data_IF_873334453711
#
_entry.id   IF_873334453711
#
_cell.length_a   1.000
_cell.length_b   1.000
_cell.length_c   1.000
_cell.angle_alpha   90.00
_cell.angle_beta   90.00
_cell.angle_gamma   90.00
#
_symmetry.space_group_name_H-M   'P 1'
#
loop_
_entity.id
_entity.type
_entity.pdbx_description
1 polymer ?
#
# COMPACT_ATOMS: atom_id res chain seq x y z
N UNK A 1 -4.04 -16.30 -30.38
CA UNK A 1 -3.19 -15.59 -29.49
C UNK A 1 -2.02 -16.81 -28.87
N UNK A 2 -0.86 -17.09 -29.23
CA UNK A 2 -0.06 -18.04 -28.53
C UNK A 2 0.06 -17.70 -26.99
N UNK A 3 0.35 -18.42 -25.98
CA UNK A 3 0.38 -18.14 -24.60
C UNK A 3 1.42 -19.48 -24.09
N UNK A 4 2.45 -18.91 -23.66
CA UNK A 4 3.62 -19.56 -23.24
C UNK A 4 3.06 -20.51 -21.71
N UNK A 5 3.49 -22.00 -22.10
CA UNK A 5 3.10 -22.85 -20.93
C UNK A 5 4.27 -23.11 -19.85
N UNK A 6 4.13 -22.72 -18.70
CA UNK A 6 4.90 -22.77 -17.27
C UNK A 6 4.40 -23.71 -16.61
N UNK A 7 5.78 -24.36 -15.37
CA UNK A 7 5.38 -24.72 -14.68
C UNK A 7 5.20 -23.85 -13.34
N UNK A 8 4.39 -24.10 -12.19
CA UNK A 8 4.02 -23.36 -10.96
C UNK A 8 3.83 -24.05 -9.93
N UNK A 9 4.34 -23.84 -8.92
CA UNK A 9 3.85 -24.61 -7.76
C UNK A 9 2.29 -24.27 -6.74
N UNK A 10 1.77 -23.89 -7.38
CA UNK A 10 0.45 -23.62 -7.24
C UNK A 10 -0.98 -24.50 -8.26
N UNK A 11 -0.13 -24.89 -8.86
CA UNK A 11 -0.72 -25.62 -9.97
C UNK A 11 -0.73 -27.28 -9.07
N UNK A 12 -1.85 -27.87 -9.01
CA UNK A 12 -1.93 -29.33 -8.59
C UNK A 12 -2.59 -30.25 -9.98
N UNK A 13 -1.55 -31.26 -9.78
CA UNK A 13 -2.03 -31.80 -11.19
C UNK A 13 -3.20 -33.14 -10.79
N UNK A 14 -3.60 -33.23 -9.53
CA UNK A 14 -4.50 -33.57 -9.05
C UNK A 14 -5.96 -33.01 -8.80
N UNK A 15 -6.03 -31.41 -9.27
CA UNK A 15 -6.89 -31.06 -9.47
C UNK A 15 -7.40 -30.67 -10.73
N UNK A 16 -8.32 -30.58 -10.90
CA UNK A 16 -9.48 -30.43 -12.51
C UNK A 16 -8.35 -31.20 -13.81
N UNK A 17 -7.82 -30.30 -14.24
CA UNK A 17 -7.25 -30.61 -15.45
C UNK A 17 -5.29 -30.97 -15.14
N UNK A 18 -5.25 -30.00 -14.26
CA UNK A 18 -3.95 -30.59 -13.76
C UNK A 18 -3.20 -28.64 -14.65
N UNK A 19 -4.02 -28.24 -15.47
CA UNK A 19 -3.92 -26.57 -16.01
C UNK A 19 -4.28 -26.15 -15.63
N UNK A 20 -3.54 -24.93 -15.53
CA UNK A 20 -4.74 -23.34 -15.42
C UNK A 20 -4.29 -22.26 -16.25
N UNK A 21 -5.41 -21.54 -16.51
CA UNK A 21 -4.60 -20.30 -17.24
C UNK A 21 -5.18 -19.39 -16.65
N UNK A 22 -4.38 -18.32 -17.02
CA UNK A 22 -3.93 -17.22 -15.80
C UNK A 22 -3.54 -16.09 -16.92
N UNK A 23 -4.83 -15.45 -16.75
CA UNK A 23 -5.02 -13.82 -17.77
C UNK A 23 -4.47 -12.55 -17.51
N UNK A 24 -5.12 -12.42 -16.01
CA UNK A 24 -5.11 -11.40 -15.26
C UNK A 24 -5.41 -11.74 -13.48
N UNK A 25 -5.45 -10.75 -13.11
CA UNK A 25 -5.98 -10.91 -11.36
C UNK A 25 -7.17 -11.14 -11.47
N UNK A 26 -7.58 -12.27 -11.40
CA UNK A 26 -9.07 -12.93 -10.77
C UNK A 26 -8.70 -13.17 -9.32
N UNK A 27 -7.95 -13.34 -8.36
CA UNK A 27 -7.42 -13.50 -7.23
C UNK A 27 -6.16 -13.07 -6.48
N UNK A 28 -5.95 -13.42 -5.34
CA UNK A 28 -4.57 -13.35 -4.85
C UNK A 28 -3.46 -14.40 -5.21
N UNK A 29 -4.14 -15.34 -5.56
CA UNK A 29 -3.32 -16.36 -6.28
C UNK A 29 -2.59 -15.92 -7.57
N UNK A 30 -3.42 -15.40 -7.78
CA UNK A 30 -3.13 -14.84 -9.45
C UNK A 30 -2.11 -13.92 -9.44
N UNK A 31 -2.12 -13.09 -8.40
CA UNK A 31 -1.26 -11.98 -8.29
C UNK A 31 -0.21 -12.27 -7.61
N UNK A 32 0.53 -13.27 -6.83
CA UNK A 32 1.06 -14.15 -6.89
C UNK A 32 2.59 -14.61 -7.93
N UNK A 33 1.48 -15.13 -8.83
CA UNK A 33 1.69 -15.43 -10.00
C UNK A 33 2.40 -14.84 -10.70
N UNK A 34 1.46 -14.19 -11.03
CA UNK A 34 2.14 -12.29 -11.76
C UNK A 34 3.92 -12.18 -11.20
N UNK A 35 3.38 -11.77 -9.94
CA UNK A 35 5.16 -11.38 -9.60
C UNK A 35 5.81 -12.49 -9.98
N UNK A 36 5.57 -13.61 -9.38
CA UNK A 36 7.06 -14.52 -9.26
C UNK A 36 7.01 -14.95 -10.76
N UNK A 37 6.50 -14.62 -11.73
CA UNK A 37 6.74 -14.71 -13.01
C UNK A 37 7.19 -13.66 -13.81
N UNK A 38 6.66 -12.77 -13.50
CA UNK A 38 7.47 -11.09 -13.71
C UNK A 38 6.36 -10.58 -14.48
N UNK A 39 5.21 -11.53 -14.81
CA UNK A 39 4.39 -11.25 -16.05
C UNK A 39 3.20 -10.19 -16.23
N UNK A 40 2.94 -9.30 -17.10
CA UNK A 40 2.41 -8.41 -16.87
C UNK A 40 1.13 -8.42 -17.04
N UNK A 41 -0.28 -8.22 -16.06
CA UNK A 41 -1.04 -8.16 -16.41
C UNK A 41 -2.05 -7.12 -17.49
N UNK A 42 -2.70 -7.90 -18.45
CA UNK A 42 -4.46 -7.22 -19.15
C UNK A 42 -4.91 -6.59 -17.88
N UNK A 43 -4.89 -5.23 -17.57
CA UNK A 43 -6.24 -4.09 -17.32
C UNK A 43 -7.28 -4.08 -18.01
N UNK A 44 -8.01 -5.21 -17.88
CA UNK A 44 -9.55 -5.55 -18.12
C UNK A 44 -10.17 -4.39 -17.44
N UNK A 45 -10.60 -4.21 -16.29
CA UNK A 45 -11.54 -2.97 -15.64
C UNK A 45 -10.73 -1.39 -14.93
N UNK A 46 -11.37 -0.49 -15.41
CA UNK A 46 -11.04 0.52 -15.31
C UNK A 46 -11.14 1.12 -13.64
N UNK A 47 -10.81 2.20 -13.37
CA UNK A 47 -10.85 2.93 -11.95
C UNK A 47 -12.51 2.86 -11.44
N UNK A 48 -13.40 3.19 -12.62
CA UNK A 48 -15.09 3.46 -12.24
C UNK A 48 -15.57 1.89 -12.20
N UNK A 49 -14.75 0.66 -12.12
CA UNK A 49 -15.16 -0.80 -12.58
C UNK A 49 -15.96 -0.84 -12.90
N UNK A 50 -15.66 -0.47 -14.45
CA UNK A 50 -16.17 -0.78 -16.23
C UNK A 50 -15.18 -1.28 -16.95
N UNK A 51 -15.38 -2.51 -17.46
CA UNK A 51 -14.45 -3.13 -19.04
C UNK A 51 -13.84 -1.97 -19.42
N UNK A 52 -12.72 -2.34 -20.05
CA UNK A 52 -11.92 -1.65 -20.73
C UNK A 52 -12.04 -2.07 -22.33
N UNK A 53 -11.99 -1.32 -22.85
CA UNK A 53 -11.47 -1.92 -25.07
C UNK A 53 -11.17 -3.41 -24.42
N UNK A 54 -10.32 -3.52 -24.00
CA UNK A 54 -9.63 -5.14 -24.43
C UNK A 54 -10.81 -6.12 -24.06
N UNK A 55 -11.86 -5.21 -23.52
CA UNK A 55 -12.73 -6.58 -23.36
C UNK A 55 -13.76 -6.35 -24.92
N UNK A 56 -13.70 -5.63 -25.61
CA UNK A 56 -14.03 -6.57 -26.64
C UNK A 56 -15.75 -5.44 -26.90
N UNK A 57 -16.60 -6.27 -27.13
CA UNK A 57 -18.48 -6.37 -26.98
C UNK A 57 -18.68 -5.51 -25.73
N UNK A 58 -17.89 -6.34 -24.87
CA UNK A 58 -18.34 -5.83 -23.02
C UNK A 58 -18.11 -4.69 -22.73
N UNK A 59 -16.84 -3.83 -23.36
CA UNK A 59 -16.37 -2.49 -23.30
C UNK A 59 -17.57 -1.53 -22.82
N UNK A 60 -17.09 -0.89 -21.40
CA UNK A 60 -17.91 0.27 -20.87
C UNK A 60 -19.17 -0.14 -20.06
N UNK A 61 -18.91 -1.68 -19.84
CA UNK A 61 -19.77 -2.81 -19.22
C UNK A 61 -19.48 -2.86 -17.50
N UNK A 62 -20.35 -2.59 -16.35
CA UNK A 62 -19.67 -2.68 -14.80
C UNK A 62 -19.56 -4.37 -15.20
N UNK A 63 -18.59 -5.02 -13.84
CA UNK A 63 -18.33 -6.54 -14.55
C UNK A 63 -19.89 -7.29 -14.11
N UNK A 64 -20.54 -7.02 -13.13
CA UNK A 64 -21.88 -8.21 -13.20
C UNK A 64 -22.85 -7.65 -14.17
N UNK A 65 -22.68 -7.05 -15.17
CA UNK A 65 -23.87 -6.82 -16.27
C UNK A 65 -22.94 -7.80 -17.63
N UNK A 66 -21.92 -7.04 -17.61
CA UNK A 66 -20.57 -8.01 -18.61
C UNK A 66 -20.56 -9.64 -18.71
N UNK A 67 -20.33 -9.91 -17.04
CA UNK A 67 -20.90 -11.82 -17.17
C UNK A 67 -22.13 -12.04 -17.37
N UNK A 68 -23.14 -11.54 -17.45
CA UNK A 68 -24.66 -12.19 -17.82
C UNK A 68 -24.58 -11.74 -19.42
N UNK A 69 -24.07 -11.05 -20.04
CA UNK A 69 -24.19 -10.63 -21.74
C UNK A 69 -23.02 -11.48 -21.87
N UNK A 70 -21.92 -11.86 -21.08
CA UNK A 70 -21.09 -12.93 -22.04
C UNK A 70 -21.89 -13.94 -21.72
N UNK A 71 -22.66 -14.69 -20.75
CA UNK A 71 -23.41 -15.65 -21.18
C UNK A 71 -24.41 -15.72 -22.11
N UNK A 72 -24.95 -14.59 -22.32
CA UNK A 72 -26.08 -14.51 -23.57
C UNK A 72 -25.54 -14.60 -24.70
N UNK A 73 -24.09 -14.08 -25.26
CA UNK A 73 -22.97 -13.58 -26.75
C UNK A 73 -22.90 -15.44 -26.87
N UNK A 74 -22.05 -16.03 -25.76
CA UNK A 74 -21.77 -17.35 -25.83
C UNK A 74 -23.09 -18.31 -26.26
N UNK A 75 -24.29 -18.30 -25.75
CA UNK A 75 -25.79 -18.96 -26.19
C UNK A 75 -25.55 -18.41 -27.48
N UNK A 76 -25.90 -17.38 -27.84
CA UNK A 76 -26.22 -17.06 -29.46
C UNK A 76 -24.85 -17.58 -30.22
N UNK A 77 -23.84 -17.80 -29.99
CA UNK A 77 -22.45 -18.30 -30.60
C UNK A 77 -22.75 -20.05 -30.61
N UNK A 78 -23.74 -20.27 -29.82
CA UNK A 78 -24.00 -21.92 -29.48
C UNK A 78 -22.64 -22.09 -29.17
N UNK A 79 -21.70 -21.92 -28.22
CA UNK A 79 -20.36 -22.30 -27.55
C UNK A 79 -20.58 -22.57 -26.13
N UNK A 80 -22.31 -22.30 -25.60
CA UNK A 80 -22.46 -22.30 -24.42
C UNK A 80 -22.73 -23.67 -24.02
N UNK A 81 -21.74 -24.46 -22.88
CA UNK A 81 -22.27 -25.98 -23.01
C UNK A 81 -22.98 -26.77 -21.83
N UNK A 82 -22.72 -25.43 -20.76
CA UNK A 82 -23.70 -25.51 -19.72
C UNK A 82 -23.22 -24.27 -19.02
N UNK A 83 -24.04 -24.07 -17.99
CA UNK A 83 -23.75 -22.99 -16.72
C UNK A 83 -24.23 -23.68 -15.32
N UNK A 84 -23.11 -23.67 -14.32
CA UNK A 84 -23.35 -23.89 -13.17
C UNK A 84 -23.61 -22.79 -12.07
N UNK A 85 -24.61 -22.98 -11.29
CA UNK A 85 -24.69 -22.29 -10.60
C UNK A 85 -23.81 -22.66 -9.10
N UNK A 86 -22.48 -21.97 -8.60
CA UNK A 86 -21.94 -22.18 -7.25
C UNK A 86 -21.87 -20.63 -6.34
N UNK A 87 -21.65 -21.20 -5.20
CA UNK A 87 -21.76 -20.38 -3.78
C UNK A 87 -19.57 -20.12 -4.01
N UNK A 88 -19.68 -19.27 -4.11
CA UNK A 88 -18.14 -18.41 -3.45
C UNK A 88 -17.97 -16.91 -2.96
N UNK A 89 -17.17 -17.28 -2.21
CA UNK A 89 -16.79 -16.33 -1.01
C UNK A 89 -15.78 -15.73 -1.59
N UNK A 90 -16.31 -14.07 -2.10
CA UNK A 90 -15.92 -13.32 -2.80
C UNK A 90 -15.18 -12.04 -1.34
N UNK A 91 -14.25 -11.48 -2.26
CA UNK A 91 -13.79 -9.95 -1.14
C UNK A 91 -14.72 -9.39 -1.24
N UNK A 92 -15.00 -8.41 -0.33
CA UNK A 92 -16.27 -7.22 -0.50
C UNK A 92 -15.27 -5.98 0.44
N UNK A 93 -15.96 -5.05 0.28
CA UNK A 93 -15.78 -3.55 1.14
C UNK A 93 -16.28 -4.12 2.13
N UNK A 94 -15.41 -3.44 3.39
CA UNK A 94 -15.98 -3.50 4.70
C UNK A 94 -17.21 -2.54 4.73
N UNK A 95 -17.34 -1.29 4.39
CA UNK A 95 -18.61 -0.89 4.56
C UNK A 95 -19.53 -0.51 3.62
N UNK A 96 -18.98 -0.83 2.32
CA UNK A 96 -20.02 -0.65 1.19
C UNK A 96 -20.55 -2.33 0.99
N UNK A 97 -20.21 -2.95 1.19
CA UNK A 97 -20.31 -4.58 1.39
C UNK A 97 -20.61 -4.68 -0.35
N UNK A 98 -19.73 -4.11 -0.76
CA UNK A 98 -19.80 -4.32 -2.49
C UNK A 98 -18.96 -5.04 -2.78
N UNK A 99 -18.18 -6.35 -4.01
CA UNK A 99 -17.81 -6.98 -3.99
C UNK A 99 -16.36 -6.07 -4.52
N UNK A 100 -15.03 -6.19 -4.45
CA UNK A 100 -13.76 -5.68 -4.37
C UNK A 100 -12.83 -6.17 -5.85
N UNK A 101 -12.87 -5.47 -6.87
CA UNK A 101 -12.37 -6.11 -8.08
C UNK A 101 -10.27 -5.58 -7.66
N UNK A 102 -9.72 -6.55 -8.42
CA UNK A 102 -7.81 -6.51 -8.43
C UNK A 102 -7.83 -5.21 -9.50
N UNK A 103 -7.16 -4.41 -9.50
CA UNK A 103 -6.86 -3.87 -10.21
C UNK A 103 -5.18 -3.00 -10.20
N UNK A 104 -4.52 -2.69 -11.45
CA UNK A 104 -3.38 -2.55 -10.85
C UNK A 104 -3.37 -0.90 -11.06
N UNK A 105 -2.77 -0.32 -9.81
CA UNK A 105 -2.83 1.20 -9.24
C UNK A 105 -1.35 1.29 -9.12
N UNK A 106 -0.70 2.72 -9.77
CA UNK A 106 0.41 3.43 -9.71
C UNK A 106 0.57 4.35 -7.81
N UNK A 107 0.79 3.84 -7.15
CA UNK A 107 1.04 3.94 -5.46
C UNK A 107 1.90 4.18 -4.83
N UNK A 108 2.39 5.13 -4.25
CA UNK A 108 3.48 5.31 -3.58
C UNK A 108 3.83 4.54 -2.30
N UNK A 109 4.66 3.62 -2.08
CA UNK A 109 5.06 2.67 -0.89
C UNK A 109 6.68 3.23 -0.44
N UNK A 110 6.41 2.79 0.80
CA UNK A 110 8.00 2.96 1.71
C UNK A 110 8.65 1.50 1.79
N UNK A 111 9.64 1.11 1.32
CA UNK A 111 10.41 0.35 1.35
C UNK A 111 10.25 -0.49 2.93
N UNK A 112 10.01 -1.28 2.95
CA UNK A 112 9.91 -2.06 4.78
C UNK A 112 10.23 -3.61 4.80
N UNK A 113 10.69 -4.20 3.75
CA UNK A 113 11.11 -5.81 3.53
C UNK A 113 12.50 -5.87 3.72
N UNK A 114 13.59 -4.75 3.44
CA UNK A 114 14.92 -4.96 3.67
C UNK A 114 15.07 -4.14 4.64
N UNK A 115 14.68 -3.57 5.57
CA UNK A 115 14.83 -3.12 7.09
C UNK A 115 14.28 -4.12 8.26
N UNK A 116 13.93 -5.55 7.93
CA UNK A 116 13.13 -6.08 8.81
C UNK A 116 14.40 -6.10 9.81
N UNK A 117 15.46 -6.71 9.15
CA UNK A 117 16.70 -7.44 10.06
C UNK A 117 17.32 -6.65 11.23
N UNK A 118 17.26 -5.05 10.34
CA UNK A 118 17.70 -4.18 11.49
C UNK A 118 16.98 -3.85 12.55
N UNK A 119 15.53 -3.49 12.38
CA UNK A 119 14.47 -3.57 13.27
C UNK A 119 14.41 -4.60 14.41
N UNK A 120 14.42 -5.98 14.20
CA UNK A 120 14.71 -7.20 14.71
C UNK A 120 15.40 -6.45 16.34
N UNK A 121 16.65 -6.37 15.40
CA UNK A 121 18.36 -5.95 16.22
C UNK A 121 17.69 -4.89 17.50
N UNK A 122 16.96 -3.56 16.88
CA UNK A 122 16.58 -2.86 17.69
C UNK A 122 15.08 -2.91 18.71
N UNK A 123 14.36 -3.70 18.32
CA UNK A 123 13.02 -4.70 19.25
C UNK A 123 13.70 -5.22 20.32
N UNK A 124 14.53 -6.19 19.94
CA UNK A 124 16.08 -6.64 21.52
C UNK A 124 16.11 -5.61 21.90
N UNK A 125 16.19 -4.17 21.96
CA UNK A 125 16.47 -3.25 22.56
C UNK A 125 15.42 -2.60 23.53
N UNK A 126 14.19 -3.04 23.58
CA UNK A 126 12.63 -2.47 23.68
C UNK A 126 12.58 -3.57 24.56
N UNK A 127 12.12 -3.19 25.95
CA UNK A 127 11.17 -3.41 26.91
C UNK A 127 9.71 -3.92 26.95
N UNK A 128 8.97 -5.00 26.69
CA UNK A 128 7.78 -4.95 26.82
C UNK A 128 6.89 -5.50 27.76
N UNK A 129 6.03 -5.08 28.11
CA UNK A 129 4.99 -5.23 29.19
C UNK A 129 3.27 -5.84 28.55
N UNK A 130 3.22 -6.31 29.04
CA UNK A 130 4.36 -8.13 29.52
C UNK A 130 4.95 -8.73 28.44
N UNK A 131 5.73 -9.06 28.99
CA UNK A 131 7.08 -9.38 27.73
C UNK A 131 6.84 -10.50 26.70
N UNK A 132 5.73 -11.01 27.16
CA UNK A 132 4.97 -12.12 26.02
C UNK A 132 4.29 -11.78 24.83
N UNK A 133 3.90 -10.34 25.29
CA UNK A 133 3.25 -9.21 24.17
C UNK A 133 4.29 -8.96 23.24
N UNK A 134 5.44 -9.11 23.02
CA UNK A 134 6.25 -8.91 21.99
C UNK A 134 6.07 -9.87 20.90
N UNK A 135 5.65 -11.18 20.91
CA UNK A 135 5.25 -11.54 19.96
C UNK A 135 4.52 -10.98 18.81
N UNK A 136 3.61 -10.53 19.62
CA UNK A 136 2.29 -9.88 18.65
C UNK A 136 3.38 -9.18 17.53
N UNK A 137 4.00 -8.67 18.05
CA UNK A 137 4.92 -7.40 17.01
C UNK A 137 5.99 -8.64 15.92
N UNK A 138 6.17 -9.34 16.50
CA UNK A 138 7.10 -10.34 15.94
C UNK A 138 6.46 -11.28 15.11
N UNK A 139 5.66 -12.05 14.98
CA UNK A 139 4.45 -12.53 14.41
C UNK A 139 3.84 -11.74 13.17
N UNK A 140 3.46 -10.77 13.29
CA UNK A 140 3.68 -9.46 12.32
C UNK A 140 4.49 -9.19 11.27
N UNK A 141 5.95 -8.78 11.94
CA UNK A 141 7.15 -8.90 11.09
C UNK A 141 6.95 -10.43 9.82
N UNK A 142 6.71 -11.64 10.78
CA UNK A 142 7.34 -12.72 9.85
C UNK A 142 6.12 -12.53 8.43
N UNK A 143 5.07 -11.99 8.96
CA UNK A 143 3.85 -12.03 7.74
C UNK A 143 3.95 -10.93 6.45
N UNK A 144 5.40 -9.99 6.69
CA UNK A 144 5.38 -9.04 5.75
C UNK A 144 6.69 -9.46 4.65
N UNK A 145 5.29 -9.45 3.92
CA UNK A 145 6.16 -9.59 2.57
C UNK A 145 6.33 -8.59 1.36
N UNK A 146 5.18 -7.33 1.32
CA UNK A 146 5.30 -6.14 1.14
C UNK A 146 5.51 -5.03 1.07
N UNK A 147 6.06 -4.00 0.53
CA UNK A 147 6.49 -3.03 0.90
C UNK A 147 4.79 -2.53 1.64
N UNK A 148 5.01 -1.07 2.00
CA UNK A 148 4.13 -0.55 3.20
C UNK A 148 3.58 0.73 1.97
N UNK A 149 1.87 0.28 1.44
CA UNK A 149 1.37 1.14 0.19
C UNK A 149 1.10 2.73 1.39
N UNK A 150 1.78 3.47 1.06
CA UNK A 150 1.07 5.08 1.83
C UNK A 150 0.43 5.69 1.38
N UNK A 151 -0.31 6.05 -0.11
CA UNK A 151 -0.86 7.11 -1.02
C UNK A 151 -2.76 6.11 -0.72
N UNK A 152 -3.45 7.36 -0.45
CA UNK A 152 -4.58 7.03 -0.56
C UNK A 152 -5.55 7.84 -1.74
N UNK A 153 -6.26 7.84 -2.12
CA UNK A 153 -7.20 8.49 -2.77
C UNK A 153 -8.47 9.02 -1.93
N UNK A 154 -8.32 10.32 -1.39
CA UNK A 154 -9.22 11.00 -0.60
C UNK A 154 -8.74 12.21 -0.72
N UNK A 155 -10.20 12.84 -0.36
CA UNK A 155 -10.19 14.42 -0.34
C UNK A 155 -9.56 15.44 0.76
N UNK A 156 -9.34 14.12 1.96
CA UNK A 156 -8.91 14.73 2.96
C UNK A 156 -7.76 14.27 3.52
N UNK A 157 -6.63 14.40 3.93
CA UNK A 157 -5.61 14.07 4.63
C UNK A 157 -4.22 14.70 4.43
N UNK A 158 -3.33 14.82 4.99
CA UNK A 158 -1.96 15.21 5.00
C UNK A 158 -1.48 15.07 3.49
N UNK A 159 -1.24 15.53 2.39
CA UNK A 159 -0.63 15.59 1.02
C UNK A 159 0.50 15.11 0.88
N UNK A 160 0.68 14.17 -0.29
CA UNK A 160 1.92 13.63 -0.44
C UNK A 160 2.82 14.64 -1.10
N UNK A 161 4.25 15.56 -0.75
CA UNK A 161 4.30 16.60 -1.44
C UNK A 161 5.76 16.16 -2.45
N UNK A 162 4.54 16.32 -3.48
CA UNK A 162 5.36 15.76 -4.63
C UNK A 162 4.65 15.96 -6.01
N UNK A 163 5.34 16.52 -6.99
CA UNK A 163 5.40 16.87 -8.47
C UNK A 163 5.65 15.90 -9.51
N UNK A 164 5.73 15.92 -10.42
CA UNK A 164 5.97 15.08 -11.61
C UNK A 164 6.10 15.80 -12.84
N UNK A 165 7.54 15.76 -13.47
CA UNK A 165 7.05 16.41 -14.84
C UNK A 165 5.93 15.29 -16.43
N UNK A 166 5.96 16.75 -16.86
CA UNK A 166 5.15 16.11 -17.80
C UNK A 166 5.32 14.90 -18.91
N UNK A 167 6.38 14.45 -18.66
CA UNK A 167 6.78 12.94 -19.13
C UNK A 167 6.55 12.04 -17.88
N UNK A 168 6.72 12.28 -16.71
CA UNK A 168 6.32 11.37 -15.91
C UNK A 168 7.44 10.52 -15.53
N UNK A 169 8.66 10.91 -15.82
CA UNK A 169 10.14 10.65 -15.78
C UNK A 169 10.86 11.10 -14.35
N UNK A 170 10.41 12.44 -14.28
CA UNK A 170 11.26 12.89 -12.53
C UNK A 170 10.32 13.53 -11.55
N UNK A 171 10.50 13.42 -10.89
CA UNK A 171 9.75 13.89 -9.58
C UNK A 171 10.42 15.23 -9.03
N UNK A 172 9.79 16.29 -8.61
CA UNK A 172 9.82 17.29 -7.68
C UNK A 172 9.51 17.08 -6.05
N UNK A 173 10.44 17.41 -5.50
CA UNK A 173 10.17 17.34 -4.26
C UNK A 173 10.52 18.72 -3.35
N UNK A 174 9.98 19.30 -2.30
CA UNK A 174 10.08 20.80 -1.84
C UNK A 174 11.30 20.44 -0.70
N UNK A 175 11.29 21.91 -0.40
CA UNK A 175 12.52 21.48 0.64
C UNK A 175 12.34 21.29 1.86
N UNK A 176 13.09 20.40 2.93
CA UNK A 176 12.48 20.15 3.95
C UNK A 176 11.44 21.15 4.98
N UNK A 177 10.87 20.16 5.36
CA UNK A 177 10.25 21.25 6.46
C UNK A 177 9.17 22.20 5.82
N UNK A 178 8.59 22.32 4.69
CA UNK A 178 7.81 23.34 3.63
C UNK A 178 6.76 22.58 3.76
N UNK A 179 5.55 22.86 4.47
CA UNK A 179 3.96 22.26 3.64
C UNK A 179 3.70 22.81 2.93
N UNK A 180 3.41 22.14 1.80
CA UNK A 180 2.66 21.88 0.32
C UNK A 180 1.42 21.31 0.11
N UNK A 181 0.77 21.84 -0.96
CA UNK A 181 -0.57 21.60 -1.59
C UNK A 181 -0.12 21.23 -2.85
N UNK A 182 0.50 19.96 -3.64
CA UNK A 182 1.03 19.69 -5.10
C UNK A 182 -0.48 20.12 -6.12
N UNK A 183 -1.48 19.32 -5.72
CA UNK A 183 -2.46 19.20 -6.45
C UNK A 183 -3.20 21.06 -6.75
N UNK A 184 -2.75 21.91 -5.88
CA UNK A 184 -3.49 22.87 -6.33
C UNK A 184 -1.75 24.06 -6.66
N UNK A 185 -1.02 23.77 -5.98
CA UNK A 185 0.34 24.86 -6.02
C UNK A 185 1.04 24.15 -6.46
N UNK A 186 2.23 25.43 -7.37
CA UNK A 186 3.45 24.91 -8.02
C UNK A 186 4.72 24.68 -7.05
N UNK A 187 5.48 24.31 -7.46
CA UNK A 187 6.51 23.62 -6.27
C UNK A 187 7.55 24.98 -5.91
N UNK A 188 7.62 25.01 -4.62
CA UNK A 188 8.66 25.87 -4.25
C UNK A 188 9.76 26.51 -4.59
N UNK A 189 10.21 27.76 -4.26
CA UNK A 189 11.69 27.71 -4.38
C UNK A 189 12.60 27.09 -3.93
N UNK A 190 13.91 26.44 -4.14
CA UNK A 190 14.46 25.54 -3.66
C UNK A 190 14.01 23.60 -3.71
N UNK A 191 12.77 23.83 -4.53
CA UNK A 191 12.66 22.11 -4.58
C UNK A 191 13.71 21.53 -5.62
N UNK A 192 13.89 20.04 -5.04
CA UNK A 192 14.75 19.38 -5.78
C UNK A 192 14.29 18.76 -6.73
N UNK A 193 15.00 17.83 -7.91
CA UNK A 193 14.26 17.24 -9.47
C UNK A 193 15.31 16.36 -9.13
N UNK A 194 14.28 15.05 -8.74
CA UNK A 194 15.05 13.51 -9.08
C UNK A 194 14.74 12.63 -10.19
N UNK A 195 15.47 11.72 -10.33
CA UNK A 195 15.02 10.81 -11.34
C UNK A 195 13.72 9.96 -10.76
N UNK A 196 12.73 9.71 -11.33
CA UNK A 196 11.77 8.77 -10.45
C UNK A 196 11.74 7.13 -10.55
N UNK A 197 13.06 6.64 -11.17
CA UNK A 197 13.01 5.32 -11.20
C UNK A 197 14.29 5.16 -9.94
N UNK A 198 15.07 6.32 -10.14
CA UNK A 198 16.74 5.71 -9.60
C UNK A 198 16.45 6.71 -7.92
N UNK A 199 15.86 7.71 -7.61
CA UNK A 199 15.83 8.68 -6.84
C UNK A 199 17.27 9.53 -7.01
N UNK A 200 17.95 9.28 -8.02
CA UNK A 200 18.88 10.29 -7.83
C UNK A 200 18.60 11.26 -8.10
N UNK A 201 19.23 12.91 -7.74
CA UNK A 201 19.27 13.94 -7.67
C UNK A 201 19.63 14.39 -9.24
N UNK A 202 18.99 15.05 -9.67
CA UNK A 202 19.29 15.56 -11.31
C UNK A 202 19.29 17.21 -11.36
N UNK A 203 18.87 17.61 -10.26
CA UNK A 203 19.70 19.28 -10.01
C UNK A 203 18.09 20.50 -9.23
N UNK A 204 18.36 21.51 -9.04
CA UNK A 204 17.40 22.33 -8.48
C UNK A 204 15.64 22.50 -9.98
N UNK A 205 14.49 22.38 -8.85
CA UNK A 205 13.45 22.82 -9.73
C UNK A 205 13.92 24.38 -10.93
N UNK A 206 14.35 25.65 -10.21
CA UNK A 206 14.50 26.42 -11.05
C UNK A 206 15.27 26.13 -11.99
N UNK A 207 16.43 25.41 -12.27
CA UNK A 207 17.64 24.86 -13.84
C UNK A 207 17.08 24.24 -14.57
N UNK A 208 16.01 23.43 -13.90
CA UNK A 208 15.28 22.16 -15.23
C UNK A 208 14.00 22.60 -15.39
N UNK A 209 13.68 23.79 -15.25
CA UNK A 209 12.14 24.10 -15.24
C UNK A 209 11.33 23.96 -17.02
N UNK A 210 12.36 24.24 -18.03
CA UNK A 210 12.53 24.43 -18.83
C UNK A 210 11.89 22.84 -19.58
N UNK A 211 12.79 21.74 -19.26
CA UNK A 211 13.04 20.33 -19.30
C UNK A 211 11.76 19.75 -18.66
N UNK A 212 11.17 20.16 -17.71
CA UNK A 212 10.24 19.26 -16.83
C UNK A 212 8.96 19.19 -17.48
N UNK A 213 8.60 20.24 -18.77
CA UNK A 213 7.51 20.37 -19.59
C UNK A 213 6.18 20.44 -18.47
N UNK A 214 4.91 20.12 -17.75
CA UNK A 214 3.86 20.58 -18.01
C UNK A 214 4.05 19.75 -16.09
N UNK A 215 4.23 20.52 -15.62
CA UNK A 215 4.13 19.96 -13.91
C UNK A 215 3.08 19.62 -13.18
N UNK A 216 2.80 18.43 -12.90
CA UNK A 216 1.58 17.87 -12.34
C UNK A 216 1.70 17.55 -10.98
N UNK A 217 1.04 17.91 -10.40
CA UNK A 217 1.03 17.79 -8.66
C UNK A 217 0.37 16.51 -8.12
N UNK A 218 0.84 15.88 -7.48
CA UNK A 218 0.20 14.55 -6.75
C UNK A 218 -1.10 14.90 -6.09
N UNK A 219 -2.24 14.13 -6.39
CA UNK A 219 -3.84 14.61 -6.04
C UNK A 219 -3.75 13.33 -4.74
N UNK A 220 -3.01 12.75 -4.25
CA UNK A 220 -3.25 11.56 -3.56
C UNK A 220 -3.11 12.12 -2.15
N UNK A 221 -3.19 11.35 -1.11
CA UNK A 221 -3.01 11.64 0.51
C UNK A 221 -2.06 10.81 1.10
N UNK A 222 -1.46 11.03 2.37
CA UNK A 222 -0.64 10.06 3.30
C UNK A 222 -2.02 8.85 3.18
N UNK A 223 -1.55 7.71 3.68
CA UNK A 223 -2.52 6.73 4.85
C UNK A 223 -2.33 7.52 6.47
N UNK A 224 -3.18 7.46 7.25
CA UNK A 224 -3.38 8.01 8.24
C UNK A 224 -2.55 7.19 9.17
N UNK A 225 -1.52 6.39 9.02
CA UNK A 225 -0.73 5.49 9.60
C UNK A 225 0.37 6.28 9.21
N UNK A 226 0.80 7.05 8.13
CA UNK A 226 2.40 7.45 8.06
C UNK A 226 2.13 8.94 9.14
N UNK A 227 1.09 9.43 9.22
CA UNK A 227 1.36 10.87 10.23
C UNK A 227 1.28 10.00 11.54
N UNK A 228 0.52 9.70 11.41
CA UNK A 228 0.30 8.31 13.41
C UNK A 228 2.13 8.03 13.73
N UNK A 229 2.36 7.50 12.77
CA UNK A 229 3.76 6.63 13.16
C UNK A 229 4.95 7.73 13.13
N UNK A 230 4.56 9.19 12.78
CA UNK A 230 5.28 10.22 13.34
C UNK A 230 5.54 10.46 14.88
N UNK A 231 4.44 10.60 15.50
CA UNK A 231 3.77 10.50 16.99
C UNK A 231 5.26 11.08 17.82
N UNK A 232 6.09 9.99 17.92
CA UNK A 232 7.11 9.77 18.91
C UNK A 232 8.05 10.85 18.59
N UNK A 233 8.49 11.18 17.03
CA UNK A 233 9.41 12.18 16.43
C UNK A 233 8.47 13.34 16.83
N UNK A 234 7.72 13.72 16.80
CA UNK A 234 7.12 15.02 16.87
C UNK A 234 7.07 15.34 18.02
N UNK A 235 6.84 14.78 19.34
CA UNK A 235 6.34 15.09 20.64
C UNK A 235 7.84 15.60 21.59
N UNK A 236 9.03 14.58 20.72
CA UNK A 236 10.42 14.33 21.12
C UNK A 236 10.85 15.86 20.37
N UNK A 237 10.32 16.81 19.49
CA UNK A 237 10.97 17.80 18.90
C UNK A 237 11.55 17.91 17.94
N UNK A 238 11.87 16.73 17.25
CA UNK A 238 12.79 15.79 16.11
C UNK A 238 12.46 17.24 14.76
N UNK A 239 14.01 17.37 14.34
CA UNK A 239 14.09 18.51 13.74
C UNK A 239 14.00 20.17 13.86
N UNK A 240 13.26 19.99 15.24
CA UNK A 240 12.57 21.67 15.60
C UNK A 240 13.10 21.69 16.62
N UNK A 241 13.99 21.19 17.89
CA UNK A 241 14.19 20.97 19.29
C UNK A 241 15.44 19.97 19.26
N UNK A 242 16.37 20.48 19.13
CA UNK A 242 17.55 19.15 18.90
C UNK A 242 17.95 18.87 20.22
N UNK A 243 17.78 20.16 21.30
CA UNK A 243 18.52 19.87 22.83
C UNK A 243 17.29 18.93 23.62
N UNK A 244 15.70 19.17 23.14
CA UNK A 244 14.85 18.46 23.72
C UNK A 244 14.82 16.95 22.76
N UNK A 245 14.90 16.73 21.75
CA UNK A 245 15.11 15.79 20.86
C UNK A 245 16.14 14.99 21.69
N UNK A 246 17.32 14.95 21.76
CA UNK A 246 18.59 14.52 22.46
C UNK A 246 18.43 13.69 23.79
N UNK A 247 17.24 14.37 24.84
CA UNK A 247 17.38 13.91 25.65
C UNK A 247 15.63 13.07 26.31
N UNK A 248 15.05 13.44 25.04
CA UNK A 248 14.06 12.49 25.09
C UNK A 248 13.60 11.52 23.99
N UNK A 249 14.41 11.14 23.33
CA UNK A 249 14.14 10.36 21.96
C UNK A 249 15.73 9.02 22.39
N UNK A 250 15.51 7.80 22.07
CA UNK A 250 14.21 6.93 22.10
C UNK A 250 13.44 7.46 23.69
N UNK A 251 11.72 7.47 22.94
CA UNK A 251 10.86 7.92 24.28
C UNK A 251 10.33 6.74 24.73
N UNK A 252 10.17 7.23 26.32
CA UNK A 252 10.51 6.11 27.54
C UNK A 252 9.51 5.36 27.77
N UNK A 253 8.03 5.44 27.12
CA UNK A 253 7.25 4.83 27.12
C UNK A 253 6.08 4.79 25.97
N UNK A 254 5.45 3.82 25.47
CA UNK A 254 4.48 3.23 24.34
C UNK A 254 3.73 2.67 24.95
N UNK A 255 2.67 3.56 25.34
CA UNK A 255 0.97 2.32 25.93
C UNK A 255 0.27 2.73 24.75
N UNK A 256 -0.17 1.16 24.46
CA UNK A 256 -0.89 1.01 23.42
C UNK A 256 -2.19 0.06 23.84
N UNK A 257 -3.08 -0.47 22.77
CA UNK A 257 -3.65 -1.42 22.49
C UNK A 257 -3.33 -2.26 21.58
N UNK A 258 -3.45 -3.52 22.02
CA UNK A 258 -3.10 -4.81 20.93
C UNK A 258 -3.54 -4.72 19.73
N UNK A 259 -4.79 -3.82 19.31
CA UNK A 259 -5.10 -4.04 18.08
C UNK A 259 -4.46 -3.21 16.79
N UNK A 260 -3.71 -2.19 17.20
CA UNK A 260 -2.58 -1.31 16.78
C UNK A 260 -0.95 -1.54 16.64
N UNK A 261 -0.76 -2.76 17.23
CA UNK A 261 0.63 -3.16 16.87
C UNK A 261 0.76 -3.38 15.88
N UNK A 262 0.26 -3.63 14.86
CA UNK A 262 0.33 -4.15 13.08
C UNK A 262 0.76 -2.91 12.65
N UNK A 263 -0.06 -1.57 12.88
CA UNK A 263 -0.14 -0.26 12.50
C UNK A 263 0.75 0.55 13.53
N UNK A 264 0.23 1.48 14.37
CA UNK A 264 0.92 2.11 15.19
C UNK A 264 2.08 2.20 15.86
N UNK A 265 2.48 0.99 16.27
CA UNK A 265 3.76 0.32 17.24
C UNK A 265 4.41 0.55 15.85
N UNK A 266 4.50 -0.81 14.94
CA UNK A 266 4.87 -1.04 13.99
C UNK A 266 5.23 -0.42 12.73
N UNK A 267 4.74 0.49 12.44
CA UNK A 267 5.11 1.72 11.41
C UNK A 267 5.78 3.00 12.09
N UNK A 268 5.85 3.57 13.35
CA UNK A 268 6.57 3.97 14.50
C UNK A 268 7.92 3.26 14.43
N UNK A 269 8.05 2.08 14.79
CA UNK A 269 9.68 1.44 14.96
C UNK A 269 10.01 1.74 13.29
N UNK A 270 9.29 1.25 12.84
CA UNK A 270 10.07 1.33 10.77
C UNK A 270 10.60 2.95 11.01
N UNK A 271 9.69 3.72 10.73
CA UNK A 271 10.12 5.22 10.92
C UNK A 271 11.68 5.76 11.65
N UNK A 272 11.40 5.44 12.62
CA UNK A 272 12.59 5.28 13.74
C UNK A 272 13.83 4.69 13.48
N UNK A 273 13.31 3.43 12.54
CA UNK A 273 14.92 2.78 12.08
C UNK A 273 15.21 3.28 10.62
N UNK A 274 14.21 3.56 9.90
CA UNK A 274 14.97 3.94 8.50
C UNK A 274 15.46 5.64 8.72
N UNK A 275 15.04 6.44 9.51
CA UNK A 275 15.40 7.84 9.73
C UNK A 275 16.68 7.98 10.91
N UNK A 276 16.60 7.14 11.65
CA UNK A 276 17.72 7.49 13.07
C UNK A 276 18.53 6.33 12.78
N UNK A 277 18.23 5.11 12.63
CA UNK A 277 19.07 3.69 12.77
C UNK A 277 18.54 3.67 14.55
N UNK A 278 17.84 3.71 15.13
CA UNK A 278 17.24 3.81 16.43
C UNK A 278 16.25 3.16 16.91
N UNK A 279 16.16 2.71 17.95
CA UNK A 279 14.93 2.06 18.90
C UNK A 279 13.89 3.27 18.96
N UNK A 280 12.61 3.26 18.41
CA UNK A 280 11.78 3.94 18.69
C UNK A 280 11.76 4.42 20.38
N UNK A 281 11.69 3.55 21.24
CA UNK A 281 11.19 3.54 22.33
C UNK A 281 12.13 2.54 23.22
N UNK A 282 11.87 3.05 24.90
CA UNK A 282 12.71 2.34 25.80
C UNK A 282 11.79 0.96 26.04
N UNK A 283 10.35 1.42 26.43
CA UNK A 283 9.29 0.63 27.13
C UNK A 283 7.98 0.53 25.63
N UNK A 284 7.20 -0.62 26.09
CA UNK A 284 6.28 -0.72 24.79
C UNK A 284 5.10 -1.74 25.71
N UNK A 285 3.83 -1.07 26.57
CA UNK A 285 2.84 -1.63 27.21
C UNK A 285 1.96 -1.67 26.47
N UNK A 286 1.62 -2.84 26.16
CA UNK A 286 0.18 -3.31 25.23
C UNK A 286 -0.75 -4.39 25.82
N UNK A 287 -2.14 -3.10 25.98
CA UNK A 287 -2.94 -3.72 26.73
C UNK A 287 -3.89 -4.20 25.99
N UNK A 288 -4.96 -5.18 26.43
CA UNK A 288 -6.33 -5.79 26.42
C UNK A 288 -6.92 -4.68 25.43
N UNK A 289 -7.63 -5.39 24.36
CA UNK A 289 -9.35 -5.00 23.91
C UNK A 289 -10.56 -5.06 24.60
N UNK A 290 -10.76 -3.87 24.76
CA UNK A 290 -11.99 -3.98 25.30
C UNK A 290 -13.45 -4.76 24.65
N UNK A 291 -14.07 -5.70 25.12
CA UNK A 291 -14.81 -6.27 24.62
C UNK A 291 -16.29 -5.85 24.87
N UNK A 292 -17.33 -5.77 23.90
CA UNK A 292 -18.28 -5.95 24.72
C UNK A 292 -18.77 -7.27 24.80
N UNK A 293 -20.57 -7.61 25.62
CA UNK A 293 -20.86 -9.02 26.01
C UNK A 293 -20.96 -9.70 25.08
N UNK A 294 -20.85 -9.57 24.01
CA UNK A 294 -21.40 -10.63 22.88
C UNK A 294 -19.54 -10.90 22.41
N UNK A 295 -18.66 -10.41 22.68
CA UNK A 295 -17.23 -10.46 21.96
C UNK A 295 -16.70 -9.99 21.09
N UNK A 296 -17.50 -8.65 20.88
CA UNK A 296 -17.44 -7.33 19.46
C UNK A 296 -16.19 -6.45 19.73
N UNK A 297 -15.67 -6.06 19.39
CA UNK A 297 -14.22 -5.00 19.54
C UNK A 297 -15.40 -3.59 20.19
N UNK A 298 -14.80 -3.26 21.19
CA UNK A 298 -16.08 -1.64 21.89
C UNK A 298 -14.75 -0.71 20.51
N UNK A 299 -15.93 -0.12 20.04
CA UNK A 299 -15.62 1.52 19.13
C UNK A 299 -16.70 1.90 19.28
N UNK A 300 -15.84 3.83 19.14
CA UNK A 300 -16.94 5.37 18.98
C UNK A 300 -17.76 5.04 18.53
N UNK A 301 -18.19 3.85 17.19
CA UNK A 301 -19.66 3.88 16.70
C UNK A 301 -20.26 2.62 17.06
#
# INVERSE_FOLDING_TARGET
TSVEIRTHASVKSDFGSGVLMVCSFGDQNDVAVFRELGLTPFQAINLEGKLTDLAGPFAGMKVVEARNAAIEYLEEQGTLVNVVEREQEIPVSERGKNPVEIILLKEWYVKQTHAQDRMREHIEEIEFHPPRNKQFLLDWMDNISIDWPISRRRWYHTEIPIWYSGDGSKIIVPPTGTYVQPWCQAPPAGSQVLSRDTREELGSFESMKDELGEVIGEEKVFDTWMDSSNSNLFVSGYLNQPEVFAKAFPTALRPQGKEIVRTWLYYTLLKSNLLLDKPGFKHVWIDGLGMDPWGRKMSKS
#
